data_IF_454348607415
#
_entry.id   IF_454348607415
#
_cell.length_a   1.000
_cell.length_b   1.000
_cell.length_c   1.000
_cell.angle_alpha   90.00
_cell.angle_beta   90.00
_cell.angle_gamma   90.00
#
_symmetry.space_group_name_H-M   'P 1'
#
loop_
_entity.id
_entity.type
_entity.pdbx_description
1 polymer ?
#
# COMPACT_ATOMS: atom_id res chain seq x y z
N UNK A 1 22.04 -3.58 -19.72
CA UNK A 1 21.14 -4.17 -19.55
C UNK A 1 21.34 -4.99 -18.17
N UNK A 2 20.68 -4.36 -17.22
CA UNK A 2 21.27 -5.62 -15.59
C UNK A 2 20.52 -6.43 -15.61
N UNK A 3 21.02 -7.84 -15.48
CA UNK A 3 20.24 -9.21 -14.95
C UNK A 3 18.89 -8.90 -14.07
N UNK A 4 17.78 -8.89 -14.20
CA UNK A 4 16.51 -9.07 -13.27
C UNK A 4 17.23 -10.04 -12.42
N UNK A 5 17.37 -9.59 -11.14
CA UNK A 5 17.40 -11.25 -9.70
C UNK A 5 16.11 -11.99 -10.36
N UNK A 6 16.34 -13.21 -10.25
CA UNK A 6 15.55 -14.08 -10.69
C UNK A 6 14.48 -14.32 -9.25
N UNK A 7 13.23 -14.23 -10.05
CA UNK A 7 12.09 -14.64 -9.36
C UNK A 7 12.08 -15.33 -7.88
N UNK A 8 12.65 -15.53 -6.79
CA UNK A 8 12.48 -15.63 -5.94
C UNK A 8 11.23 -15.76 -5.46
N UNK A 9 10.61 -17.44 -5.36
CA UNK A 9 9.11 -17.71 -5.47
C UNK A 9 8.66 -17.25 -4.66
N UNK A 10 8.14 -15.74 -4.93
CA UNK A 10 6.97 -14.97 -4.37
C UNK A 10 5.23 -16.18 -4.75
N UNK A 11 4.75 -16.83 -3.80
CA UNK A 11 3.73 -17.03 -3.93
C UNK A 11 2.65 -15.82 -4.39
N UNK A 12 2.85 -15.09 -5.44
CA UNK A 12 2.26 -13.93 -6.12
C UNK A 12 1.22 -15.10 -6.12
N UNK A 13 0.00 -14.43 -6.15
CA UNK A 13 -1.47 -14.80 -6.33
C UNK A 13 -1.48 -15.06 -7.51
N UNK A 14 -1.40 -15.96 -8.64
CA UNK A 14 -1.36 -15.57 -10.01
C UNK A 14 -2.11 -14.74 -11.26
N UNK A 15 -2.67 -13.74 -10.02
CA UNK A 15 -3.21 -12.76 -10.47
C UNK A 15 -2.66 -11.31 -10.98
N UNK A 16 -2.21 -11.49 -9.68
CA UNK A 16 -0.84 -10.06 -9.44
C UNK A 16 0.53 -10.60 -9.66
N UNK A 17 1.03 -10.42 -10.87
CA UNK A 17 2.29 -10.43 -10.87
C UNK A 17 2.99 -9.29 -10.34
N UNK A 18 4.42 -9.31 -10.26
CA UNK A 18 5.15 -8.28 -9.64
C UNK A 18 4.92 -6.78 -10.32
N UNK A 19 5.00 -7.36 -11.90
CA UNK A 19 5.75 -5.86 -12.45
C UNK A 19 4.26 -5.02 -12.12
N UNK A 20 2.86 -6.15 -12.39
CA UNK A 20 1.35 -5.24 -12.20
C UNK A 20 1.84 -4.53 -10.97
N UNK A 21 1.91 -5.33 -9.89
CA UNK A 21 2.13 -4.64 -8.62
C UNK A 21 2.25 -3.16 -8.58
N UNK A 22 3.87 -2.98 -8.90
CA UNK A 22 4.79 -2.00 -8.39
C UNK A 22 4.40 -0.68 -9.81
N UNK A 23 4.13 -1.22 -11.08
CA UNK A 23 3.05 -0.12 -11.84
C UNK A 23 1.82 0.58 -11.19
N UNK A 24 1.00 -0.45 -10.60
CA UNK A 24 -0.13 0.34 -9.49
C UNK A 24 0.51 1.31 -8.94
N UNK A 25 1.73 1.09 -7.82
CA UNK A 25 2.59 1.60 -7.06
C UNK A 25 2.98 3.32 -7.97
N UNK A 26 4.08 3.10 -8.85
CA UNK A 26 4.38 3.73 -9.79
C UNK A 26 3.42 4.84 -10.30
N UNK A 27 1.96 4.64 -10.44
CA UNK A 27 0.94 5.46 -11.38
C UNK A 27 0.38 6.26 -10.08
N UNK A 28 0.57 5.41 -8.61
CA UNK A 28 -0.02 6.43 -7.24
C UNK A 28 0.78 7.54 -6.94
N UNK A 29 1.88 7.35 -7.07
CA UNK A 29 3.26 7.72 -7.32
C UNK A 29 3.54 9.32 -7.85
N UNK A 30 3.33 9.14 -9.53
CA UNK A 30 3.27 9.82 -10.01
C UNK A 30 1.99 10.96 -10.07
N UNK A 31 1.07 10.68 -9.82
CA UNK A 31 -0.01 11.80 -8.97
C UNK A 31 -0.49 12.42 -8.02
N UNK A 32 -0.20 11.17 -6.59
CA UNK A 32 -0.65 11.77 -5.62
C UNK A 32 0.44 13.09 -5.00
N UNK A 33 0.35 13.73 -3.81
CA UNK A 33 1.27 14.39 -2.92
C UNK A 33 1.76 13.29 -2.22
N UNK A 34 3.09 13.13 -2.18
CA UNK A 34 3.92 11.99 -1.63
C UNK A 34 3.95 12.69 0.16
N UNK A 35 3.82 13.78 0.42
CA UNK A 35 3.59 14.18 1.31
C UNK A 35 2.48 14.25 2.33
N UNK A 36 1.44 13.93 1.76
CA UNK A 36 0.03 13.34 2.30
C UNK A 36 -0.51 12.33 2.07
N UNK A 37 -0.37 11.31 3.42
CA UNK A 37 -1.20 9.70 2.98
C UNK A 37 -2.62 9.78 2.47
N UNK A 38 -3.31 11.17 2.98
CA UNK A 38 -4.97 10.76 2.09
C UNK A 38 -4.68 10.91 1.03
N UNK A 39 -3.68 11.78 0.64
CA UNK A 39 -3.86 11.72 -1.19
C UNK A 39 -3.16 11.02 -1.53
N UNK A 40 -2.31 10.35 -1.04
CA UNK A 40 -1.63 8.70 -1.64
C UNK A 40 -2.81 7.47 -1.41
N UNK A 41 -3.68 7.55 -0.41
CA UNK A 41 -4.74 6.60 -0.20
C UNK A 41 -5.86 6.87 -0.97
N UNK A 42 -6.15 8.25 -1.36
CA UNK A 42 -7.23 8.48 -2.83
C UNK A 42 -6.90 7.88 -3.96
N UNK A 43 -5.72 8.30 -4.15
CA UNK A 43 -4.92 7.82 -5.26
C UNK A 43 -5.16 5.72 -5.60
N UNK A 44 -4.32 5.33 -4.46
CA UNK A 44 -4.32 4.09 -4.80
C UNK A 44 -5.79 3.29 -4.68
N UNK A 45 -6.76 3.80 -4.20
CA UNK A 45 -8.41 3.56 -3.89
C UNK A 45 -8.43 3.88 -5.74
N UNK A 46 -8.34 4.61 -6.14
CA UNK A 46 -8.84 4.64 -7.47
C UNK A 46 -8.13 4.38 -8.42
N UNK A 47 -7.17 3.66 -8.12
CA UNK A 47 -6.57 3.01 -9.19
C UNK A 47 -7.01 1.17 -9.41
N UNK A 48 -7.24 1.03 -7.55
CA UNK A 48 -7.03 -0.42 -6.77
C UNK A 48 -8.79 -0.66 -7.54
N UNK A 49 -10.15 0.18 -7.33
CA UNK A 49 -10.99 0.17 -7.39
C UNK A 49 -11.67 -0.35 -8.90
N UNK A 50 -10.61 -0.36 -10.04
CA UNK A 50 -10.64 -0.60 -11.43
C UNK A 50 -10.22 -2.09 -11.43
N UNK A 51 -9.82 -2.53 -10.57
CA UNK A 51 -9.21 -4.17 -10.88
C UNK A 51 -10.69 -4.72 -10.61
N UNK A 52 -10.37 -6.08 -11.24
CA UNK A 52 -10.84 -7.47 -10.55
C UNK A 52 -11.27 -7.49 -9.65
N UNK A 53 -12.15 -8.40 -8.76
CA UNK A 53 -12.30 -8.68 -7.45
C UNK A 53 -10.62 -9.66 -7.44
N UNK A 54 -10.61 -10.79 -7.91
CA UNK A 54 -9.53 -11.51 -8.10
C UNK A 54 -8.14 -11.20 -8.15
N UNK A 55 -8.18 -9.67 -8.66
CA UNK A 55 -6.62 -8.81 -8.31
C UNK A 55 -6.61 -8.32 -7.78
N UNK A 56 -7.81 -8.16 -6.84
CA UNK A 56 -7.64 -6.67 -5.48
C UNK A 56 -7.52 -8.07 -4.30
N UNK A 57 -7.83 -9.33 -4.60
CA UNK A 57 -7.00 -10.12 -3.61
C UNK A 57 -6.22 -10.24 -3.49
N UNK A 58 -5.35 -10.73 -4.93
CA UNK A 58 -3.64 -10.76 -5.51
C UNK A 58 -2.86 -9.57 -5.14
N UNK A 59 -3.60 -8.52 -5.15
CA UNK A 59 -2.63 -7.25 -4.69
C UNK A 59 -2.52 -6.79 -3.42
N UNK A 60 -3.47 -7.42 -2.28
CA UNK A 60 -3.40 -7.62 -0.74
C UNK A 60 -2.61 -8.53 -0.32
N UNK A 61 -2.78 -9.55 -1.46
CA UNK A 61 -1.34 -10.63 -0.63
C UNK A 61 -0.26 -10.24 -1.12
N UNK A 62 -0.39 -9.47 -1.85
CA UNK A 62 1.26 -9.14 -2.63
C UNK A 62 1.41 -8.47 -1.95
N UNK A 63 1.07 -7.15 -1.25
CA UNK A 63 0.92 -6.06 -0.20
C UNK A 63 1.45 -6.50 0.82
N UNK A 64 0.56 -7.74 1.72
CA UNK A 64 0.94 -8.06 2.97
C UNK A 64 2.16 -9.21 2.75
N UNK A 65 2.27 -9.77 1.44
CA UNK A 65 3.77 -10.35 1.28
C UNK A 65 5.36 -9.20 1.22
N UNK A 66 4.92 -8.10 0.35
CA UNK A 66 5.83 -6.65 0.97
C UNK A 66 6.11 -6.35 2.11
N UNK A 67 5.21 -6.11 3.08
CA UNK A 67 5.25 -5.67 3.81
C UNK A 67 5.86 -6.76 4.92
N UNK A 68 5.81 -7.55 4.90
CA UNK A 68 6.28 -9.29 5.78
C UNK A 68 7.72 -9.17 5.44
N UNK A 69 8.04 -9.35 4.63
CA UNK A 69 9.93 -8.93 3.81
C UNK A 69 10.18 -8.19 4.39
N UNK A 70 9.41 -7.29 4.35
CA UNK A 70 10.26 -5.76 5.40
C UNK A 70 10.39 -5.94 6.80
N UNK A 71 9.79 -6.99 7.38
CA UNK A 71 10.23 -7.35 8.86
C UNK A 71 10.95 -7.98 9.23
N UNK A 72 12.27 -7.06 9.78
CA UNK A 72 13.71 -7.91 10.48
C UNK A 72 13.93 -7.25 11.02
N UNK A 73 15.01 -7.24 12.06
CA UNK A 73 15.57 -6.28 13.22
C UNK A 73 16.11 -4.96 13.06
N UNK A 74 17.08 -5.03 11.92
CA UNK A 74 17.87 -3.70 11.42
C UNK A 74 16.12 -2.73 11.14
N UNK A 75 15.55 -3.28 10.05
CA UNK A 75 13.93 -2.28 9.30
C UNK A 75 13.54 -1.45 11.08
N UNK A 76 13.46 -2.66 11.94
CA UNK A 76 12.74 -2.52 12.94
C UNK A 76 13.20 -1.44 13.55
N UNK A 77 14.99 -1.27 13.49
CA UNK A 77 15.68 -0.44 14.23
C UNK A 77 15.85 0.95 13.33
N UNK A 78 15.99 1.39 12.13
CA UNK A 78 15.44 1.63 11.19
C UNK A 78 14.58 2.55 11.23
N UNK A 79 13.33 2.19 11.48
CA UNK A 79 11.69 2.58 11.71
C UNK A 79 12.21 3.52 13.56
N UNK A 80 12.79 2.81 14.47
CA UNK A 80 12.83 3.74 15.16
C UNK A 80 13.40 4.80 15.15
N UNK A 81 14.58 4.86 14.33
CA UNK A 81 15.39 6.57 14.36
C UNK A 81 15.02 7.49 13.63
N UNK A 82 14.24 6.38 12.72
CA UNK A 82 13.24 7.83 11.46
C UNK A 82 11.86 7.97 12.44
N UNK A 83 11.64 7.73 13.31
CA UNK A 83 9.97 7.96 13.87
C UNK A 83 10.26 7.94 15.20
N UNK A 84 11.86 8.41 15.89
CA UNK A 84 11.57 8.92 17.56
C UNK A 84 10.69 7.92 18.01
N UNK A 85 11.40 6.37 18.20
CA UNK A 85 10.64 5.37 18.66
C UNK A 85 9.35 4.69 17.55
N UNK A 86 9.43 2.92 17.50
CA UNK A 86 8.05 2.63 17.15
C UNK A 86 7.60 1.04 17.93
N UNK A 87 6.53 1.45 18.33
CA UNK A 87 5.61 0.26 18.22
C UNK A 87 5.05 -0.79 17.42
N UNK A 88 4.64 -1.38 17.63
CA UNK A 88 4.52 -2.85 16.67
C UNK A 88 3.67 -2.29 15.80
N UNK A 89 2.45 -1.92 15.89
CA UNK A 89 1.35 -1.17 14.77
C UNK A 89 2.12 0.14 14.17
N UNK A 90 2.65 1.06 14.66
CA UNK A 90 3.50 2.02 13.65
C UNK A 90 4.83 1.22 13.26
N UNK A 91 5.64 0.30 13.96
CA UNK A 91 6.95 -0.30 12.59
C UNK A 91 5.27 -1.06 11.09
N UNK A 92 4.53 -1.39 11.90
CA UNK A 92 3.53 -1.95 10.44
C UNK A 92 3.17 -0.59 9.56
N UNK A 93 3.08 0.38 10.14
CA UNK A 93 2.48 1.86 9.09
C UNK A 93 3.48 1.78 8.37
N UNK A 94 4.63 1.71 9.11
CA UNK A 94 6.51 2.35 8.60
C UNK A 94 6.19 1.68 7.28
N UNK A 95 6.04 0.52 7.37
CA UNK A 95 6.10 -0.66 6.50
C UNK A 95 5.27 -0.60 4.66
N UNK A 96 4.64 0.22 5.40
CA UNK A 96 3.23 0.55 4.65
C UNK A 96 3.54 2.06 3.99
N UNK A 97 4.37 2.75 4.58
CA UNK A 97 4.87 3.94 3.95
C UNK A 97 6.04 3.21 2.98
N UNK A 98 6.82 2.81 3.44
CA UNK A 98 8.23 2.02 2.59
C UNK A 98 7.97 0.99 1.27
N UNK A 99 6.93 0.74 1.13
CA UNK A 99 6.14 -0.09 0.20
C UNK A 99 5.90 1.45 -0.89
N UNK A 100 5.02 2.14 -0.33
CA UNK A 100 4.93 3.69 -1.18
C UNK A 100 5.60 4.31 -1.79
N UNK A 101 6.95 4.21 -0.97
CA UNK A 101 8.51 4.81 -2.21
C UNK A 101 8.45 4.41 -3.12
N UNK A 102 7.95 2.68 -3.47
CA UNK A 102 8.02 2.47 -4.99
C UNK A 102 9.21 1.58 -4.97
N UNK A 103 9.27 0.13 -5.67
CA UNK A 103 10.30 -1.01 -5.64
C UNK A 103 11.58 -0.70 -5.65
N UNK A 104 12.35 0.35 -6.29
CA UNK A 104 13.87 1.07 -5.83
C UNK A 104 14.19 0.90 -4.32
N UNK A 105 13.46 2.27 -4.04
CA UNK A 105 13.42 2.72 -2.57
C UNK A 105 13.65 1.58 -1.40
N UNK A 106 12.43 0.73 -1.69
CA UNK A 106 12.01 -0.72 -1.11
C UNK A 106 13.07 -1.89 -1.11
N UNK A 107 13.62 -2.22 -2.16
CA UNK A 107 14.38 -3.18 -2.54
C UNK A 107 15.86 -2.71 -1.90
N UNK A 108 16.04 -0.92 -2.07
CA UNK A 108 17.34 -0.54 -1.06
C UNK A 108 17.04 -0.51 0.30
N UNK A 109 16.44 -0.96 0.92
CA UNK A 109 15.87 -0.94 1.96
C UNK A 109 16.10 -2.07 2.65
N UNK A 110 15.76 -3.35 1.85
CA UNK A 110 16.26 -4.49 2.20
C UNK A 110 17.31 -4.99 2.03
N UNK A 111 17.97 -4.58 1.43
CA UNK A 111 19.57 -5.04 1.21
C UNK A 111 19.99 -4.36 2.67
N UNK A 112 20.01 -3.14 2.92
CA UNK A 112 20.58 -2.20 3.95
C UNK A 112 19.80 -1.30 4.18
N UNK A 113 18.73 -1.22 5.48
CA UNK A 113 18.16 0.09 6.02
C UNK A 113 18.62 1.30 6.28
N UNK A 114 20.31 1.15 5.76
CA UNK A 114 21.03 2.48 6.31
C UNK A 114 20.99 3.34 4.56
N UNK A 115 19.94 2.22 3.70
CA UNK A 115 20.15 2.93 2.33
C UNK A 115 18.70 3.89 2.61
N UNK A 116 18.04 4.15 3.40
CA UNK A 116 16.89 4.99 3.54
C UNK A 116 17.48 6.28 3.87
N UNK A 117 18.57 6.61 4.54
CA UNK A 117 19.28 7.93 4.46
C UNK A 117 19.80 8.92 3.39
N UNK A 118 19.36 7.89 2.15
CA UNK A 118 19.61 8.70 0.94
C UNK A 118 17.60 9.38 0.30
N UNK A 119 17.06 9.09 0.59
CA UNK A 119 15.87 9.70 0.58
C UNK A 119 15.56 10.50 1.76
N UNK A 120 15.19 11.66 1.04
CA UNK A 120 14.54 12.71 1.38
C UNK A 120 13.21 12.27 2.63
N UNK A 121 12.96 11.95 3.47
CA UNK A 121 12.52 11.26 4.60
C UNK A 121 11.97 12.37 5.87
N UNK A 122 10.92 12.90 5.76
CA UNK A 122 10.47 13.83 6.50
C UNK A 122 10.35 13.13 8.09
N UNK A 123 10.97 13.25 9.39
CA UNK A 123 11.09 13.34 10.45
C UNK A 123 9.61 12.72 11.24
N UNK A 124 9.48 11.73 11.68
CA UNK A 124 8.16 11.19 12.56
C UNK A 124 7.14 11.27 11.54
N UNK A 125 7.50 11.36 10.51
CA UNK A 125 5.61 10.94 9.15
C UNK A 125 5.85 10.26 8.25
N UNK A 126 6.63 8.62 8.93
CA UNK A 126 6.53 8.05 8.48
C UNK A 126 5.56 6.63 8.66
N UNK A 127 4.63 7.09 9.15
CA UNK A 127 3.38 5.90 10.05
C UNK A 127 2.35 6.33 8.96
N UNK A 128 2.00 5.54 7.90
CA UNK A 128 0.94 5.38 6.78
C UNK A 128 0.20 4.38 7.26
N UNK A 129 -0.66 4.89 8.41
CA UNK A 129 -1.98 4.08 8.65
C UNK A 129 -2.95 3.95 7.72
N UNK A 130 -3.22 2.71 7.53
CA UNK A 130 -4.75 2.22 6.03
C UNK A 130 -3.91 2.11 4.92
N UNK A 131 -2.70 2.81 4.51
CA UNK A 131 -2.34 2.22 3.28
C UNK A 131 -2.51 0.71 3.14
N UNK A 132 -2.45 -0.19 3.76
CA UNK A 132 -2.32 -1.38 3.85
C UNK A 132 -3.50 -1.78 3.65
N UNK A 133 -4.55 -1.05 3.84
CA UNK A 133 -6.05 -1.32 3.40
C UNK A 133 -7.11 -0.74 2.75
N UNK A 134 -6.21 -0.21 1.74
CA UNK A 134 -7.51 0.18 0.45
C UNK A 134 -7.71 -0.69 -0.28
N UNK A 135 -7.08 -2.28 -0.45
CA UNK A 135 -7.86 -2.42 -1.09
C UNK A 135 -8.85 -3.82 -0.63
N UNK A 136 -8.76 -3.79 0.58
CA UNK A 136 -10.21 -3.98 1.08
C UNK A 136 -11.26 -3.29 0.98
N UNK A 137 -10.89 -1.81 1.30
CA UNK A 137 -11.88 -0.60 0.81
C UNK A 137 -12.37 -0.38 -0.82
N UNK A 138 -11.72 -0.81 -1.77
CA UNK A 138 -11.80 -1.05 -3.00
C UNK A 138 -12.77 -2.36 -3.28
N UNK A 139 -12.48 -3.28 -2.61
CA UNK A 139 -13.33 -4.40 -2.56
C UNK A 139 -14.72 -4.49 -2.14
N UNK A 140 -14.66 -3.89 -1.03
CA UNK A 140 -15.92 -3.53 -0.12
C UNK A 140 -16.93 -2.52 -0.88
N UNK A 141 -16.05 -1.57 -1.59
CA UNK A 141 -16.83 -0.74 -2.88
C UNK A 141 -17.43 -1.19 -3.45
N UNK A 142 -16.83 -2.18 -4.52
CA UNK A 142 -17.38 -2.68 -5.73
C UNK A 142 -18.37 -3.49 -5.36
N UNK A 143 -18.57 -4.38 -4.05
CA UNK A 143 -19.50 -5.08 -3.73
C UNK A 143 -20.82 -4.33 -3.30
N UNK A 144 -20.45 -3.26 -2.61
CA UNK A 144 -21.57 -2.08 -2.15
C UNK A 144 -22.33 -1.52 -3.57
N UNK A 145 -21.77 -1.26 -4.70
CA UNK A 145 -22.21 -0.32 -5.78
C UNK A 145 -23.22 -1.71 -6.24
N UNK A 146 -22.67 -3.16 -6.62
CA UNK A 146 -23.02 -4.28 -7.26
C UNK A 146 -24.66 -4.39 -6.48
N UNK A 147 -24.47 -3.81 -5.00
CA UNK A 147 -25.58 -4.26 -4.31
C UNK A 147 -27.02 -3.12 -4.62
N UNK A 148 -26.60 -2.00 -4.96
CA UNK A 148 -27.44 -1.04 -5.24
C UNK A 148 -27.49 -1.14 -6.59
N UNK A 149 -26.99 -1.27 -7.82
CA UNK A 149 -27.72 -1.55 -9.00
C UNK A 149 -27.85 -2.55 -9.13
N UNK A 150 -28.17 -3.68 -8.23
CA UNK A 150 -29.43 -5.00 -8.10
C UNK A 150 -30.25 -4.49 -7.38
N UNK A 151 -30.54 -3.59 -6.36
CA UNK A 151 -31.38 -3.15 -6.20
C UNK A 151 -32.23 -2.10 -6.55
N UNK A 152 -31.69 -1.09 -7.87
CA UNK A 152 -32.46 0.02 -8.57
C UNK A 152 -32.00 1.22 -8.08
N UNK A 153 -30.89 1.69 -6.72
CA UNK A 153 -30.97 2.44 -6.28
C UNK A 153 -29.74 3.27 -6.93
N UNK A 154 -30.19 4.59 -7.21
CA UNK A 154 -28.92 5.47 -7.98
C UNK A 154 -27.70 5.33 -7.23
N UNK A 155 -26.68 4.88 -6.99
CA UNK A 155 -25.08 4.98 -5.98
C UNK A 155 -24.48 6.31 -6.58
N UNK A 156 -24.28 6.91 -5.85
CA UNK A 156 -23.16 8.19 -5.57
C UNK A 156 -22.05 7.30 -5.62
N UNK A 157 -21.38 7.59 -6.50
CA UNK A 157 -19.50 7.28 -6.74
C UNK A 157 -18.75 6.78 -5.46
N UNK A 158 -18.89 5.39 -4.52
CA UNK A 158 -18.41 5.32 -3.52
C UNK A 158 -16.92 6.26 -3.42
N UNK A 159 -16.90 7.38 -2.78
CA UNK A 159 -15.42 7.67 -2.45
C UNK A 159 -14.71 6.87 -1.64
N UNK A 160 -13.44 6.69 -1.55
CA UNK A 160 -12.64 6.26 -0.21
C UNK A 160 -13.12 7.07 0.91
N UNK A 161 -13.49 8.27 1.47
CA UNK A 161 -13.74 9.29 2.03
C UNK A 161 -15.02 8.53 2.68
N UNK A 162 -16.21 8.14 1.81
CA UNK A 162 -17.25 7.53 2.75
C UNK A 162 -17.38 6.33 3.29
N UNK A 163 -16.08 5.38 2.61
CA UNK A 163 -15.96 3.81 3.60
C UNK A 163 -15.40 4.22 5.08
N UNK A 164 -14.29 5.25 5.04
CA UNK A 164 -14.16 5.91 6.48
C UNK A 164 -14.54 6.27 6.96
N UNK A 165 -15.96 6.88 7.17
CA UNK A 165 -16.78 7.80 7.79
C UNK A 165 -17.40 6.51 8.79
N UNK A 166 -17.89 5.56 8.20
CA UNK A 166 -18.31 4.23 9.04
C UNK A 166 -17.34 3.41 9.61
N UNK A 167 -16.30 3.53 9.82
CA UNK A 167 -15.07 2.88 10.92
C UNK A 167 -15.42 3.87 11.94
N UNK A 168 -15.31 5.24 12.38
CA UNK A 168 -15.02 5.79 13.52
C UNK A 168 -16.70 5.94 14.34
N UNK A 169 -17.74 5.66 13.71
CA UNK A 169 -18.78 5.41 14.56
C UNK A 169 -19.13 3.84 15.29
N UNK A 170 -18.34 3.10 15.43
CA UNK A 170 -18.43 1.73 16.39
C UNK A 170 -17.61 1.94 17.49
#
# INVERSE_FOLDING_TARGET
AAARPHAAVYLVNPTMTWEKFWSIIDRVRAQADMQDEASVKQFLYTELIKLPQDELLGFDCAWQSYRNKANFPKMVAAACIINDGSSDDRFTDFRNWLIMQGYDAYRQALIDPDNLAALNIPFRDTEWMGCGNVAWYAYAGQKLRAYFEKAGIAAEPVSYTHLRAHETKA
#
